data_IF_119247870395
#
_entry.id   IF_119247870395
#
_cell.length_a   1.000
_cell.length_b   1.000
_cell.length_c   1.000
_cell.angle_alpha   90.00
_cell.angle_beta   90.00
_cell.angle_gamma   90.00
#
_symmetry.space_group_name_H-M   'P 1'
#
loop_
_entity.id
_entity.type
_entity.pdbx_description
1 polymer ?
#
# COMPACT_ATOMS: atom_id res chain seq x y z
N UNK A 1 7.74 0.19 -27.20
CA UNK A 1 7.66 0.06 -25.14
C UNK A 1 6.59 0.08 -24.81
N UNK A 2 5.90 -0.62 -24.18
CA UNK A 2 4.54 -1.33 -23.76
C UNK A 2 5.26 -0.40 -22.68
N UNK A 3 3.84 0.44 -22.49
CA UNK A 3 3.97 1.40 -20.82
C UNK A 3 2.78 0.53 -19.93
N UNK A 4 3.64 -0.43 -19.33
CA UNK A 4 2.66 -0.88 -18.16
C UNK A 4 2.09 -0.46 -17.26
N UNK A 5 0.52 -0.30 -17.98
CA UNK A 5 -0.61 0.07 -17.20
C UNK A 5 -0.26 0.20 -15.56
N UNK A 6 -0.71 1.26 -14.95
CA UNK A 6 0.11 1.72 -13.49
C UNK A 6 -1.34 0.50 -12.40
N UNK A 7 -1.33 -0.19 -11.49
CA UNK A 7 -2.15 -0.90 -11.22
C UNK A 7 -3.31 0.10 -10.07
N UNK A 8 -4.15 -0.35 -9.63
CA UNK A 8 -5.17 0.60 -9.35
C UNK A 8 -4.33 0.49 -7.60
N UNK A 9 -3.44 0.16 -6.98
CA UNK A 9 -2.77 0.34 -5.80
C UNK A 9 -1.57 1.79 -6.35
N UNK A 10 -1.04 1.55 -7.02
CA UNK A 10 0.14 2.76 -7.85
C UNK A 10 -0.78 4.00 -7.84
N UNK A 11 -2.04 3.69 -8.46
CA UNK A 11 -2.86 5.06 -8.78
C UNK A 11 -3.26 5.58 -7.77
N UNK A 12 -3.48 4.79 -6.77
CA UNK A 12 -3.87 5.54 -5.64
C UNK A 12 -3.30 5.91 -4.14
N UNK A 13 -1.74 5.47 -4.36
CA UNK A 13 -0.84 5.67 -3.46
C UNK A 13 -0.33 7.06 -4.12
N UNK A 14 -0.79 8.04 -4.10
CA UNK A 14 -0.25 9.24 -4.37
C UNK A 14 0.63 9.75 -3.47
N UNK A 15 1.56 11.39 -4.26
CA UNK A 15 2.25 11.92 -2.93
C UNK A 15 1.53 12.58 -2.03
N UNK A 16 0.01 12.73 -2.33
CA UNK A 16 -0.57 13.64 -1.10
C UNK A 16 -0.99 12.35 0.27
N UNK A 17 -1.30 10.93 -0.33
CA UNK A 17 -1.52 9.88 0.76
C UNK A 17 0.28 9.98 1.53
N UNK A 18 1.15 9.97 0.85
CA UNK A 18 2.38 10.04 1.14
C UNK A 18 2.38 11.61 2.27
N UNK A 19 2.11 12.58 2.08
CA UNK A 19 2.08 13.54 2.55
C UNK A 19 1.45 13.40 3.78
N UNK A 20 0.23 12.73 3.55
CA UNK A 20 -0.60 12.43 4.50
C UNK A 20 0.15 11.17 5.80
N UNK A 21 1.14 10.02 5.48
CA UNK A 21 1.48 8.96 6.14
C UNK A 21 2.31 10.21 7.14
N UNK A 22 3.38 10.85 6.64
CA UNK A 22 4.14 11.82 7.63
C UNK A 22 3.53 12.47 8.71
N UNK A 23 2.02 13.13 8.09
CA UNK A 23 1.61 13.83 9.12
C UNK A 23 0.72 13.28 10.34
N UNK A 24 0.06 12.14 9.71
CA UNK A 24 -1.16 11.36 10.57
C UNK A 24 -0.29 10.12 10.67
N UNK A 25 0.74 9.77 10.17
CA UNK A 25 0.92 8.04 9.91
C UNK A 25 0.28 7.16 9.08
N UNK A 26 1.50 5.93 9.19
CA UNK A 26 1.20 5.30 7.91
C UNK A 26 -0.02 4.37 8.16
N UNK A 27 -0.98 3.71 9.58
CA UNK A 27 -2.07 3.66 9.54
C UNK A 27 -3.03 4.24 9.03
N UNK A 28 -2.79 5.19 9.67
CA UNK A 28 -4.42 6.45 9.69
C UNK A 28 -4.43 6.64 8.43
N UNK A 29 -3.15 7.25 7.36
CA UNK A 29 -3.39 6.91 6.01
C UNK A 29 -4.00 5.58 5.25
N UNK A 30 -3.67 4.57 5.55
CA UNK A 30 -4.22 2.84 4.92
C UNK A 30 -5.56 3.83 5.45
N UNK A 31 -6.65 3.70 6.27
CA UNK A 31 -7.65 4.16 6.50
C UNK A 31 -8.18 5.01 5.94
N UNK A 32 -8.05 5.74 5.97
CA UNK A 32 -8.61 7.30 4.92
C UNK A 32 -8.15 6.52 3.25
N UNK A 33 -7.20 5.68 2.70
CA UNK A 33 -7.34 4.96 1.57
C UNK A 33 -8.50 4.44 1.45
N UNK A 34 -8.77 3.46 2.64
CA UNK A 34 -9.74 2.43 2.73
C UNK A 34 -11.17 3.26 2.83
N UNK A 35 -11.37 4.20 3.83
CA UNK A 35 -12.55 5.37 3.45
C UNK A 35 -13.21 5.94 2.27
N UNK A 36 -12.27 5.75 1.33
CA UNK A 36 -12.47 6.37 -0.20
C UNK A 36 -12.19 4.87 -1.40
N UNK A 37 -11.43 4.18 -1.11
CA UNK A 37 -11.76 2.71 -1.94
C UNK A 37 -12.77 1.76 -1.24
N UNK A 38 -14.02 1.64 -1.04
CA UNK A 38 -14.74 1.55 -0.12
C UNK A 38 -15.21 -0.06 -0.99
N UNK A 39 -14.44 -0.61 -2.16
CA UNK A 39 -14.27 -1.83 -2.80
C UNK A 39 -12.72 -2.88 -2.48
N UNK A 40 -12.18 -1.89 -2.09
CA UNK A 40 -10.68 -2.59 -1.56
C UNK A 40 -11.13 -3.68 0.00
N UNK A 41 -10.27 -4.47 0.58
CA UNK A 41 -10.17 -5.48 1.15
C UNK A 41 -9.24 -5.51 2.08
N UNK A 42 -9.41 -5.53 3.19
CA UNK A 42 -8.46 -5.74 4.62
C UNK A 42 -7.47 -6.82 4.15
N UNK A 43 -6.14 -7.12 4.80
CA UNK A 43 -5.54 -8.01 4.09
C UNK A 43 -4.23 -7.82 4.72
N UNK A 44 -3.44 -9.22 4.99
CA UNK A 44 -2.60 -9.00 5.44
C UNK A 44 -1.30 -9.34 4.12
N UNK A 45 -0.54 -8.53 3.62
CA UNK A 45 0.24 -8.50 3.13
C UNK A 45 1.71 -9.09 3.79
N UNK A 46 2.20 -10.51 2.99
CA UNK A 46 3.67 -11.28 3.23
C UNK A 46 4.71 -10.46 2.55
N UNK A 47 5.52 -10.09 3.75
CA UNK A 47 7.01 -9.27 2.88
C UNK A 47 8.18 -10.10 3.46
N UNK A 48 8.90 -10.64 2.92
CA UNK A 48 10.07 -11.66 3.44
C UNK A 48 9.36 -12.80 4.35
N UNK A 49 9.97 -12.35 5.76
CA UNK A 49 9.36 -13.27 6.72
C UNK A 49 7.91 -12.98 7.66
N UNK A 50 7.91 -11.53 7.35
CA UNK A 50 6.93 -10.52 8.11
C UNK A 50 5.05 -10.46 7.05
N UNK A 51 4.23 -10.61 7.90
CA UNK A 51 3.49 -9.59 7.72
C UNK A 51 2.99 -8.58 7.89
N UNK A 52 2.34 -7.79 6.89
CA UNK A 52 1.89 -5.94 7.35
C UNK A 52 0.29 -5.79 6.79
N UNK A 53 -0.08 -5.10 7.78
CA UNK A 53 -1.41 -4.26 7.45
C UNK A 53 -1.45 -4.25 6.23
N UNK A 54 -2.94 -4.16 5.03
CA UNK A 54 -2.96 -3.62 3.98
C UNK A 54 -4.19 -3.82 3.58
N UNK A 55 -4.27 -3.57 2.15
CA UNK A 55 -5.42 -3.26 1.25
C UNK A 55 -5.37 -4.02 -0.10
N UNK A 56 -6.11 -4.78 -0.20
CA UNK A 56 -6.17 -5.41 -1.78
C UNK A 56 -7.33 -5.02 -2.50
N UNK A 57 -6.96 -4.36 -3.41
CA UNK A 57 -8.10 -4.19 -4.63
C UNK A 57 -8.41 -5.12 -5.48
N UNK A 58 -9.07 -4.78 -6.33
CA UNK A 58 -9.87 -5.77 -7.65
C UNK A 58 -9.22 -6.06 -8.71
N UNK A 59 -7.86 -5.37 -8.77
CA UNK A 59 -6.96 -5.54 -9.85
C UNK A 59 -5.77 -6.55 -8.91
N UNK A 60 -6.29 -7.19 -7.76
CA UNK A 60 -5.32 -7.51 -6.68
C UNK A 60 -3.99 -7.19 -6.45
N UNK A 61 -4.06 -6.02 -6.87
CA UNK A 61 -2.68 -5.19 -6.33
C UNK A 61 -3.28 -4.58 -4.69
N UNK A 62 -2.03 -4.73 -3.92
CA UNK A 62 -2.13 -4.09 -2.44
C UNK A 62 -1.23 -2.68 -2.25
N UNK A 63 -1.57 -2.07 -1.08
CA UNK A 63 -1.23 -1.06 -0.48
C UNK A 63 -0.97 -1.48 1.27
N UNK A 64 0.53 -1.49 1.54
CA UNK A 64 0.83 -2.20 2.81
C UNK A 64 1.06 -1.63 3.78
N UNK A 65 1.07 -1.28 4.95
CA UNK A 65 2.25 -0.50 5.78
C UNK A 65 3.03 -1.58 5.92
N UNK A 66 4.49 -0.60 5.69
CA UNK A 66 6.22 -0.55 5.84
C UNK A 66 7.11 -0.24 6.64
N UNK A 67 7.54 -1.01 7.71
CA UNK A 67 8.61 -0.24 8.47
C UNK A 67 10.08 -0.17 7.50
N UNK A 68 9.81 0.97 7.54
CA UNK A 68 11.52 1.95 6.49
C UNK A 68 12.40 1.78 7.10
N UNK A 69 12.61 2.56 8.23
CA UNK A 69 13.70 2.88 9.06
C UNK A 69 13.42 2.79 10.73
N UNK A 70 14.05 2.90 11.52
CA UNK A 70 13.60 2.97 12.97
C UNK A 70 12.72 3.87 13.78
N UNK A 71 11.56 3.34 13.90
CA UNK A 71 10.09 4.12 14.38
C UNK A 71 9.60 4.46 13.06
N UNK A 72 9.56 4.31 12.10
CA UNK A 72 9.11 4.76 10.66
C UNK A 72 8.73 4.09 10.17
N UNK A 73 7.23 4.36 9.81
CA UNK A 73 6.16 3.37 8.71
C UNK A 73 5.72 4.10 7.22
N UNK A 74 5.74 3.66 6.57
CA UNK A 74 5.28 4.06 5.25
C UNK A 74 3.95 3.05 4.50
N UNK A 75 3.54 3.77 3.49
CA UNK A 75 2.97 2.55 2.56
C UNK A 75 4.16 2.65 0.88
N UNK A 76 3.24 1.24 1.24
CA UNK A 76 3.85 0.42 -0.63
C UNK A 76 2.91 0.11 -0.99
N UNK A 77 2.65 0.57 -2.39
CA UNK A 77 2.07 -0.49 -3.49
C UNK A 77 2.44 -1.39 -4.04
N UNK A 78 2.00 -2.65 -4.41
CA UNK A 78 2.35 -3.95 -4.91
C UNK A 78 1.31 -4.47 -5.73
N UNK A 79 2.01 -5.30 -6.80
CA UNK A 79 1.33 -5.45 -7.69
C UNK A 79 0.91 -7.19 -7.31
N UNK A 80 0.31 -7.38 -8.50
CA UNK A 80 -0.35 -9.07 -8.12
C UNK A 80 0.67 -9.97 -8.05
N UNK A 81 1.19 -11.04 -7.50
CA UNK A 81 2.23 -12.00 -7.81
C UNK A 81 3.23 -11.59 -7.51
N UNK A 82 3.47 -9.78 -7.34
CA UNK A 82 4.98 -9.44 -6.94
C UNK A 82 4.85 -9.71 -5.60
N UNK A 83 5.87 -10.93 -4.93
CA UNK A 83 6.09 -10.85 -3.77
C UNK A 83 7.51 -9.40 -3.93
N UNK A 84 6.94 -8.24 -2.95
CA UNK A 84 8.29 -7.15 -2.76
C UNK A 84 9.40 -7.99 -2.41
N UNK A 85 10.39 -7.74 -2.75
CA UNK A 85 11.52 -8.64 -2.47
C UNK A 85 12.41 -7.14 -2.08
N UNK A 86 12.76 -7.66 -1.23
CA UNK A 86 13.90 -5.99 -0.54
C UNK A 86 14.91 -6.09 -1.40
#
# INVERSE_FOLDING_TARGET
MTATAKSVAEKLLSPAILEQVKKQGAVNALEEVYSKARYARFTRVKWGANFYDGLQFDDGSTISVYPTSFNKLTLIASKVGIAVTS
#
